data_IF_673677787511
#
_entry.id   IF_673677787511
#
_cell.length_a   1.000
_cell.length_b   1.000
_cell.length_c   1.000
_cell.angle_alpha   90.00
_cell.angle_beta   90.00
_cell.angle_gamma   90.00
#
_symmetry.space_group_name_H-M   'P 1'
#
loop_
_entity.id
_entity.type
_entity.pdbx_description
1 polymer ?
#
# COMPACT_ATOMS: atom_id res chain seq x y z
N UNK A 1 -2.16 8.49 18.61
CA UNK A 1 -2.68 9.46 18.16
C UNK A 1 -2.22 10.28 16.52
N UNK A 2 -3.23 9.91 15.19
CA UNK A 2 -2.61 9.94 14.18
C UNK A 2 -2.45 11.40 13.82
N UNK A 3 -3.25 12.41 14.32
CA UNK A 3 -3.10 13.54 14.07
C UNK A 3 -3.12 14.60 15.31
N UNK A 4 -2.65 15.67 15.24
CA UNK A 4 -2.23 16.56 16.59
C UNK A 4 -3.55 17.81 15.90
N UNK A 5 -4.17 18.61 17.11
CA UNK A 5 -4.85 19.89 16.59
C UNK A 5 -4.51 20.45 15.60
N UNK A 6 -5.03 21.28 15.11
CA UNK A 6 -4.60 22.51 13.85
C UNK A 6 -4.92 23.75 14.28
N UNK A 7 -4.33 23.78 15.66
CA UNK A 7 -4.34 25.45 16.48
C UNK A 7 -2.93 26.21 16.27
N UNK A 8 -2.12 25.66 15.51
CA UNK A 8 -0.60 26.27 15.53
C UNK A 8 0.03 26.22 16.78
N UNK A 9 -0.51 25.17 17.98
CA UNK A 9 -0.18 25.81 19.40
C UNK A 9 1.58 25.01 19.25
N UNK A 10 2.16 25.89 20.19
CA UNK A 10 3.50 25.50 20.13
C UNK A 10 3.87 24.03 20.59
N UNK A 11 4.67 23.05 20.30
CA UNK A 11 4.86 21.52 20.84
C UNK A 11 5.91 21.40 21.76
N UNK A 12 5.69 21.64 22.77
CA UNK A 12 7.50 20.97 24.09
C UNK A 12 7.35 20.01 24.51
N UNK A 13 6.72 18.49 24.03
CA UNK A 13 6.52 17.36 24.50
C UNK A 13 7.41 16.33 23.36
N UNK A 14 8.44 15.23 23.68
CA UNK A 14 8.16 14.01 22.60
C UNK A 14 6.78 13.61 21.83
N UNK A 15 6.97 13.70 20.58
CA UNK A 15 5.22 12.82 20.08
C UNK A 15 6.20 11.73 19.23
N UNK A 16 5.12 10.74 19.43
CA UNK A 16 5.37 9.19 18.73
C UNK A 16 4.29 8.98 18.11
N UNK A 17 4.17 9.55 16.81
CA UNK A 17 2.91 9.43 15.85
C UNK A 17 3.68 9.38 14.34
N UNK A 18 2.72 9.49 13.11
CA UNK A 18 3.20 9.41 12.42
C UNK A 18 2.53 10.95 11.72
N UNK A 19 4.17 11.44 11.56
CA UNK A 19 4.38 13.03 11.06
C UNK A 19 3.86 13.66 10.30
N UNK A 20 3.95 12.40 9.32
CA UNK A 20 3.60 12.96 7.53
C UNK A 20 4.50 14.23 6.74
N UNK A 21 5.53 14.75 7.61
CA UNK A 21 5.95 15.96 7.53
C UNK A 21 7.74 16.00 6.75
N UNK A 22 8.22 14.92 6.43
CA UNK A 22 9.65 15.06 5.92
C UNK A 22 9.52 14.67 4.16
N UNK A 23 8.57 14.59 3.66
CA UNK A 23 8.16 14.39 2.26
C UNK A 23 7.78 15.49 1.34
N UNK A 24 7.42 17.10 1.81
CA UNK A 24 7.00 17.63 1.18
C UNK A 24 5.28 17.76 1.42
N UNK A 25 4.82 17.08 2.25
CA UNK A 25 3.30 17.13 2.66
C UNK A 25 3.04 18.19 3.07
N UNK A 26 1.89 18.53 2.57
CA UNK A 26 1.08 19.81 2.65
C UNK A 26 1.40 20.47 4.43
N UNK A 27 0.65 19.43 5.04
CA UNK A 27 0.97 20.08 6.27
C UNK A 27 2.31 19.54 7.49
N UNK A 28 3.56 19.24 6.53
CA UNK A 28 4.78 19.25 6.95
C UNK A 28 5.21 20.16 7.81
N UNK A 29 5.44 20.99 6.97
CA UNK A 29 6.74 22.36 7.15
C UNK A 29 5.55 23.33 8.44
N UNK A 30 4.55 23.21 8.99
CA UNK A 30 3.56 23.79 10.08
C UNK A 30 4.29 23.08 10.98
N UNK A 31 4.19 21.76 10.88
CA UNK A 31 4.08 20.84 11.97
C UNK A 31 5.54 20.60 12.95
N UNK A 32 6.32 21.24 11.69
CA UNK A 32 7.65 20.99 11.93
C UNK A 32 8.14 22.52 12.65
N UNK A 33 7.82 23.75 12.30
CA UNK A 33 7.56 25.05 12.78
C UNK A 33 7.07 24.90 14.25
N UNK A 34 5.84 24.42 14.78
CA UNK A 34 5.29 23.90 15.95
C UNK A 34 6.00 23.30 17.14
N UNK A 35 6.76 22.09 16.54
CA UNK A 35 7.92 21.56 16.95
C UNK A 35 8.94 22.41 17.67
N UNK A 36 9.65 23.37 16.56
CA UNK A 36 10.65 24.51 16.70
C UNK A 36 10.38 25.13 17.96
N UNK A 37 9.09 26.05 17.38
CA UNK A 37 8.36 27.06 18.18
C UNK A 37 8.39 26.62 20.01
N UNK A 38 8.06 25.17 20.11
CA UNK A 38 7.94 24.52 21.60
C UNK A 38 9.37 23.61 21.87
N UNK A 39 10.08 23.46 21.25
CA UNK A 39 11.35 22.81 21.65
C UNK A 39 11.22 21.57 21.99
N UNK A 40 10.05 20.94 21.46
CA UNK A 40 9.23 19.12 21.46
C UNK A 40 10.57 18.34 20.35
N UNK A 41 10.32 17.15 20.42
CA UNK A 41 10.32 16.02 19.35
C UNK A 41 10.03 15.41 18.47
N UNK A 42 9.94 15.02 17.32
CA UNK A 42 8.84 13.79 16.74
C UNK A 42 9.84 13.02 16.65
N UNK A 43 9.20 11.62 17.43
CA UNK A 43 10.02 10.38 16.92
C UNK A 43 8.53 9.61 15.82
N UNK A 44 8.88 10.18 14.75
CA UNK A 44 8.15 9.98 13.82
C UNK A 44 8.29 8.03 13.11
N UNK A 45 7.08 7.33 13.45
CA UNK A 45 6.62 6.18 13.21
C UNK A 45 7.50 5.50 11.44
N UNK A 46 7.15 6.76 10.63
CA UNK A 46 7.83 6.03 9.64
C UNK A 46 8.62 5.96 9.56
N UNK A 47 9.78 6.33 9.98
CA UNK A 47 11.51 6.39 10.37
C UNK A 47 12.01 5.90 11.45
N UNK A 48 10.67 5.32 12.40
CA UNK A 48 11.09 4.04 13.30
C UNK A 48 11.94 2.91 12.36
N UNK A 49 13.14 2.87 12.29
CA UNK A 49 13.76 1.77 11.09
C UNK A 49 15.10 1.08 12.06
N UNK A 50 14.86 -0.47 11.42
CA UNK A 50 15.84 -0.87 12.32
C UNK A 50 17.39 -0.70 11.55
N UNK A 51 18.45 -1.33 11.81
CA UNK A 51 20.04 -1.01 11.49
C UNK A 51 20.21 -1.20 9.71
N UNK A 52 19.37 -2.24 9.07
CA UNK A 52 18.82 -2.28 7.72
C UNK A 52 18.37 -1.24 6.83
N UNK A 53 17.75 0.19 7.81
CA UNK A 53 16.83 1.22 7.21
C UNK A 53 15.50 0.63 7.11
N UNK A 54 15.00 -0.77 7.24
CA UNK A 54 13.20 -0.87 7.39
C UNK A 54 12.93 -1.05 8.46
N UNK A 55 11.40 -0.45 7.91
CA UNK A 55 10.15 0.19 9.31
C UNK A 55 10.47 -0.90 10.03
N UNK A 56 10.84 -0.81 11.60
CA UNK A 56 10.16 -1.70 12.20
C UNK A 56 8.90 -1.93 12.78
N UNK A 57 7.98 -0.91 12.58
CA UNK A 57 6.48 -1.04 12.19
C UNK A 57 5.62 -0.55 11.25
N UNK A 58 5.03 -1.54 10.58
CA UNK A 58 4.36 -1.03 9.15
C UNK A 58 2.72 -1.97 8.89
N UNK A 59 2.39 -0.91 8.07
CA UNK A 59 0.68 -2.00 7.97
C UNK A 59 0.88 -2.64 6.79
N UNK A 60 2.23 -2.61 6.03
CA UNK A 60 2.10 -3.33 4.66
C UNK A 60 1.37 -4.47 4.46
N UNK A 61 1.48 -5.74 5.15
CA UNK A 61 1.18 -7.04 5.39
C UNK A 61 -0.25 -6.52 5.00
N UNK A 62 -0.98 -6.05 5.76
CA UNK A 62 -2.40 -5.63 5.87
C UNK A 62 -3.32 -5.32 4.45
N UNK A 63 -2.32 -3.76 4.06
CA UNK A 63 -2.30 -2.76 2.27
C UNK A 63 -2.19 -3.85 1.69
N UNK A 64 -1.18 -5.06 1.25
CA UNK A 64 -1.18 -6.46 0.61
C UNK A 64 -2.27 -7.21 0.49
N UNK A 65 -3.04 -7.66 1.78
CA UNK A 65 -4.32 -8.35 1.99
C UNK A 65 -5.21 -8.36 1.63
N UNK A 66 -5.52 -6.57 1.71
CA UNK A 66 -6.89 -6.18 1.52
C UNK A 66 -6.60 -5.02 0.05
N UNK A 67 -5.55 -4.93 -0.11
CA UNK A 67 -5.33 -4.73 -2.03
C UNK A 67 -5.77 -5.34 -3.44
N UNK A 68 -5.04 -7.17 -2.38
CA UNK A 68 -5.54 -8.38 -3.49
C UNK A 68 -7.10 -8.58 -3.42
N UNK A 69 -7.54 -8.66 -2.26
CA UNK A 69 -9.64 -8.14 -2.01
C UNK A 69 -10.32 -7.80 -2.79
N UNK A 70 -9.67 -6.36 -2.16
CA UNK A 70 -10.24 -5.15 -3.84
C UNK A 70 -9.89 -5.70 -5.03
N UNK A 71 -8.93 -6.15 -5.11
CA UNK A 71 -8.56 -6.41 -6.61
C UNK A 71 -9.68 -7.48 -7.36
N UNK A 72 -9.89 -8.50 -6.54
CA UNK A 72 -10.82 -10.16 -6.74
C UNK A 72 -11.79 -9.82 -7.03
N UNK A 73 -12.84 -8.32 -5.67
CA UNK A 73 -13.76 -8.06 -6.13
C UNK A 73 -14.18 -7.29 -7.59
N UNK A 74 -13.06 -6.35 -7.58
CA UNK A 74 -13.02 -5.74 -9.34
C UNK A 74 -12.95 -7.10 -10.23
N UNK A 75 -12.62 -8.01 -10.54
CA UNK A 75 -12.60 -9.02 -11.30
C UNK A 75 -14.02 -9.97 -11.56
N UNK A 76 -14.10 -10.13 -10.06
CA UNK A 76 -15.64 -11.00 -9.79
C UNK A 76 -16.56 -9.90 -10.53
N UNK A 77 -16.57 -8.50 -10.53
CA UNK A 77 -17.63 -7.72 -10.93
C UNK A 77 -17.65 -7.70 -12.21
N UNK A 78 -16.25 -7.84 -12.82
CA UNK A 78 -16.43 -7.98 -14.67
C UNK A 78 -16.76 -9.05 -15.23
N UNK A 79 -16.40 -10.28 -14.50
CA UNK A 79 -17.23 -11.27 -14.93
C UNK A 79 -18.78 -11.76 -14.78
N UNK A 80 -19.20 -10.45 -14.14
CA UNK A 80 -20.85 -9.95 -13.77
C UNK A 80 -21.29 -9.15 -14.97
N UNK A 81 -20.22 -8.67 -15.72
CA UNK A 81 -20.33 -7.61 -16.74
C UNK A 81 -20.76 -5.82 -16.02
N UNK A 82 -20.18 -5.96 -14.59
CA UNK A 82 -20.19 -4.83 -13.97
C UNK A 82 -18.83 -4.07 -13.95
N UNK A 83 -18.97 -3.16 -12.98
CA UNK A 83 -17.82 -3.00 -12.54
C UNK A 83 -17.37 -2.75 -10.62
N UNK A 84 -16.54 -3.22 -9.81
CA UNK A 84 -16.77 -3.00 -8.37
C UNK A 84 -17.62 -1.75 -7.79
N UNK A 85 -18.42 -2.07 -7.13
CA UNK A 85 -19.54 -1.50 -6.20
C UNK A 85 -18.24 -0.82 -5.35
N UNK A 86 -18.74 0.24 -4.19
CA UNK A 86 -18.41 -0.14 -3.36
C UNK A 86 -17.57 -0.58 -1.83
N UNK A 87 -17.09 -0.22 -1.57
CA UNK A 87 -16.55 -1.06 -0.23
C UNK A 87 -16.35 -0.68 1.81
N UNK A 88 -16.07 -1.25 2.06
CA UNK A 88 -16.86 -0.82 3.31
C UNK A 88 -15.51 -1.59 4.40
N UNK A 89 -15.21 -1.55 5.53
CA UNK A 89 -14.25 -1.28 6.34
C UNK A 89 -14.83 -3.18 6.67
N UNK A 90 -14.12 -4.63 6.48
CA UNK A 90 -14.48 -5.73 7.36
C UNK A 90 -14.12 -5.96 9.02
N UNK A 91 -15.64 -6.36 9.29
CA UNK A 91 -15.31 -7.34 10.63
C UNK A 91 -14.24 -7.81 10.97
N UNK A 92 -13.78 -9.08 10.05
CA UNK A 92 -13.00 -9.47 10.44
C UNK A 92 -12.03 -9.82 9.35
N UNK A 93 -10.94 -10.41 8.71
CA UNK A 93 -10.37 -11.44 7.90
C UNK A 93 -11.54 -12.66 7.78
N UNK A 94 -11.80 -12.94 8.38
CA UNK A 94 -12.65 -14.33 7.97
C UNK A 94 -13.70 -13.58 7.74
N UNK A 95 -14.83 -12.65 8.28
CA UNK A 95 -16.00 -11.76 7.39
C UNK A 95 -15.50 -11.73 5.51
N UNK A 96 -14.07 -11.22 5.50
CA UNK A 96 -13.89 -10.40 4.16
C UNK A 96 -13.28 -11.94 3.44
N UNK A 97 -12.66 -13.04 4.11
CA UNK A 97 -12.45 -14.30 2.77
C UNK A 97 -13.92 -15.05 2.63
N UNK A 98 -14.86 -15.31 3.42
CA UNK A 98 -15.93 -15.67 3.32
C UNK A 98 -16.92 -15.03 2.20
N UNK A 99 -17.21 -13.33 2.09
CA UNK A 99 -17.88 -12.87 1.63
C UNK A 99 -17.38 -13.00 0.19
N UNK A 100 -15.61 -12.66 0.31
CA UNK A 100 -15.20 -12.73 -1.70
C UNK A 100 -15.51 -14.08 -2.33
N UNK A 101 -15.25 -15.32 -1.07
CA UNK A 101 -15.40 -16.48 -1.93
C UNK A 101 -16.80 -16.51 -2.52
N UNK A 102 -18.06 -16.38 -1.72
CA UNK A 102 -19.08 -16.43 -2.21
C UNK A 102 -19.52 -15.21 -3.50
N UNK A 103 -18.57 -14.58 -3.52
CA UNK A 103 -18.18 -13.59 -4.47
C UNK A 103 -18.13 -13.95 -5.92
N UNK A 104 -17.35 -14.82 -5.62
CA UNK A 104 -15.88 -15.39 -6.56
C UNK A 104 -16.72 -16.87 -6.91
N UNK A 105 -17.18 -17.10 -6.38
CA UNK A 105 -18.31 -18.57 -6.92
C UNK A 105 -19.52 -18.36 -7.76
N UNK A 106 -20.12 -17.24 -7.19
CA UNK A 106 -21.14 -16.86 -7.77
C UNK A 106 -20.97 -15.97 -9.24
N UNK A 107 -19.33 -15.91 -9.92
CA UNK A 107 -19.15 -15.61 -11.22
C UNK A 107 -19.12 -17.31 -11.91
N UNK A 108 -19.13 -18.18 -11.56
CA UNK A 108 -19.36 -19.78 -12.57
C UNK A 108 -18.18 -19.80 -12.80
N UNK A 109 -17.21 -19.10 -13.07
CA UNK A 109 -15.84 -18.63 -13.57
C UNK A 109 -14.63 -19.16 -13.01
N UNK A 110 -13.62 -20.12 -13.81
CA UNK A 110 -12.50 -20.52 -12.93
C UNK A 110 -11.75 -19.32 -12.21
N UNK A 111 -11.38 -19.64 -11.14
CA UNK A 111 -10.11 -18.50 -10.34
C UNK A 111 -9.68 -17.90 -11.58
N UNK A 112 -8.59 -16.82 -11.21
CA UNK A 112 -8.26 -15.90 -12.40
C UNK A 112 -6.68 -16.67 -12.11
N UNK A 113 -5.84 -16.00 -12.78
CA UNK A 113 -4.55 -16.14 -12.78
C UNK A 113 -3.80 -14.92 -12.70
N UNK A 114 -3.10 -14.77 -11.02
CA UNK A 114 -2.37 -13.53 -10.91
C UNK A 114 -1.07 -13.32 -10.71
N UNK A 115 -0.49 -11.98 -10.94
CA UNK A 115 1.25 -11.61 -10.41
C UNK A 115 1.13 -10.56 -9.68
N UNK A 116 2.07 -10.98 -8.72
CA UNK A 116 2.36 -10.07 -7.83
C UNK A 116 3.44 -9.57 -7.88
N UNK A 117 4.14 -8.50 -7.81
CA UNK A 117 5.79 -8.10 -8.05
C UNK A 117 5.61 -7.34 -6.75
N UNK A 118 6.96 -7.44 -5.95
CA UNK A 118 7.35 -7.16 -5.27
C UNK A 118 7.01 -8.58 -4.12
N UNK A 119 7.00 -9.34 -4.18
CA UNK A 119 6.24 -10.58 -3.62
C UNK A 119 7.18 -11.19 -2.52
N UNK A 120 7.96 -10.98 -2.21
CA UNK A 120 9.08 -11.31 -0.74
C UNK A 120 8.92 -10.09 0.14
N UNK A 121 8.45 -9.17 -0.47
CA UNK A 121 7.71 -8.05 0.85
C UNK A 121 6.65 -7.95 1.74
N UNK A 122 6.52 -7.42 2.56
CA UNK A 122 5.80 -7.43 3.68
C UNK A 122 4.06 -7.28 2.97
N UNK A 123 4.13 -6.56 2.20
CA UNK A 123 2.67 -5.81 1.10
C UNK A 123 2.32 -7.07 -0.17
N UNK A 124 3.59 -7.34 -0.86
CA UNK A 124 3.32 -8.75 -1.69
C UNK A 124 3.47 -10.20 -0.78
N UNK A 125 3.79 -10.30 0.17
CA UNK A 125 3.65 -11.25 1.34
C UNK A 125 1.95 -11.83 1.82
N UNK A 126 1.38 -10.50 2.03
CA UNK A 126 -0.09 -10.11 2.62
C UNK A 126 -1.14 -10.49 1.11
N UNK A 127 -0.80 -9.93 -0.19
CA UNK A 127 -1.29 -10.28 -1.56
C UNK A 127 -1.37 -11.70 -1.46
N UNK A 128 -0.17 -12.64 -1.51
CA UNK A 128 -0.05 -13.74 -2.15
C UNK A 128 -0.85 -14.33 -1.46
N UNK A 129 -0.54 -14.25 -0.20
CA UNK A 129 -1.53 -15.27 1.31
C UNK A 129 -2.54 -15.03 1.01
N UNK A 130 -3.98 -14.33 0.38
CA UNK A 130 -4.90 -14.11 0.20
C UNK A 130 -5.34 -14.35 -1.32
N UNK A 131 -4.62 -14.21 -2.54
CA UNK A 131 -4.47 -14.96 -3.41
C UNK A 131 -4.83 -16.60 -3.14
N UNK A 132 -3.94 -16.91 -2.83
CA UNK A 132 -3.70 -18.48 -2.48
C UNK A 132 -4.89 -18.96 -1.56
N UNK A 133 -5.14 -18.12 -0.38
CA UNK A 133 -6.37 -18.51 0.25
C UNK A 133 -7.59 -18.43 -0.92
N UNK A 134 -7.65 -17.30 -1.51
CA UNK A 134 -9.12 -17.45 -2.28
C UNK A 134 -8.83 -18.55 -3.30
N UNK A 135 -7.98 -19.93 -3.50
CA UNK A 135 -7.34 -20.61 -4.87
C UNK A 135 -7.48 -19.99 -6.18
N UNK A 136 -6.47 -18.88 -6.14
CA UNK A 136 -5.95 -18.35 -6.99
C UNK A 136 -4.54 -18.49 -7.17
N UNK A 137 -4.09 -19.23 -8.58
CA UNK A 137 -2.70 -19.41 -9.19
C UNK A 137 -1.77 -18.03 -9.09
N UNK A 138 -0.50 -18.04 -8.16
CA UNK A 138 0.40 -16.57 -7.73
C UNK A 138 1.28 -17.30 -8.72
N UNK A 139 2.13 -15.88 -9.42
CA UNK A 139 3.32 -16.32 -10.14
C UNK A 139 3.76 -14.84 -9.53
N UNK A 140 5.04 -15.35 -8.25
CA UNK A 140 5.99 -14.25 -7.90
C UNK A 140 6.76 -13.86 -8.18
N UNK A 141 6.89 -12.29 -8.50
CA UNK A 141 8.22 -11.81 -8.81
C UNK A 141 8.61 -10.80 -7.90
N UNK A 142 9.93 -10.78 -7.78
CA UNK A 142 10.52 -9.76 -7.13
C UNK A 142 12.01 -8.73 -7.74
N UNK A 143 12.81 -8.42 -7.38
CA UNK A 143 13.67 -7.71 -8.03
C UNK A 143 14.61 -8.36 -9.19
N UNK A 144 14.82 -9.78 -8.79
CA UNK A 144 15.53 -10.75 -9.56
C UNK A 144 14.64 -10.64 -11.27
N UNK A 145 13.51 -10.86 -11.11
CA UNK A 145 12.59 -11.09 -12.28
C UNK A 145 12.42 -9.54 -12.98
N UNK A 146 12.66 -8.78 -12.54
CA UNK A 146 12.04 -7.22 -13.19
C UNK A 146 13.47 -6.49 -13.36
N UNK A 147 14.74 -7.11 -13.15
CA UNK A 147 16.16 -6.87 -13.17
C UNK A 147 16.53 -6.26 -15.00
N UNK A 148 15.71 -6.83 -15.49
CA UNK A 148 15.97 -6.76 -17.08
C UNK A 148 15.17 -5.37 -17.75
N UNK A 149 14.64 -4.52 -17.01
CA UNK A 149 13.96 -3.38 -17.27
C UNK A 149 13.25 -3.36 -18.25
N UNK A 150 12.82 -4.39 -18.46
CA UNK A 150 11.56 -4.12 -19.57
C UNK A 150 11.64 -4.72 -20.75
N UNK A 151 10.51 -4.52 -22.12
CA UNK A 151 9.20 -4.93 -21.43
C UNK A 151 8.76 -6.23 -20.59
N UNK A 152 7.96 -6.23 -20.16
CA UNK A 152 7.00 -7.25 -19.53
C UNK A 152 5.78 -8.15 -19.61
N UNK A 153 5.80 -8.69 -21.24
CA UNK A 153 4.54 -9.37 -21.64
C UNK A 153 4.27 -10.04 -20.52
N UNK A 154 4.64 -11.06 -19.98
CA UNK A 154 4.13 -11.74 -18.57
C UNK A 154 3.23 -11.27 -17.67
N UNK A 155 3.46 -9.89 -17.35
CA UNK A 155 2.59 -9.29 -16.33
C UNK A 155 1.19 -9.06 -17.28
N UNK A 156 1.22 -8.74 -18.85
CA UNK A 156 0.15 -8.68 -19.35
C UNK A 156 -0.68 -10.00 -19.62
N UNK A 157 -0.03 -11.18 -19.56
CA UNK A 157 -0.65 -12.41 -19.83
C UNK A 157 -1.56 -12.79 -18.95
N UNK A 158 -1.19 -12.64 -17.65
CA UNK A 158 -1.76 -12.86 -16.37
C UNK A 158 -3.22 -11.85 -16.04
N UNK A 159 -4.56 -12.31 -15.54
CA UNK A 159 -5.15 -11.99 -15.69
C UNK A 159 -5.70 -10.65 -14.47
N UNK A 160 -4.83 -10.67 -13.50
CA UNK A 160 -4.39 -9.85 -12.16
C UNK A 160 -3.25 -9.26 -11.87
N UNK A 161 -2.61 -8.16 -11.82
CA UNK A 161 -1.56 -7.68 -11.74
C UNK A 161 -1.64 -6.69 -10.21
N UNK A 162 -0.88 -7.52 -8.77
CA UNK A 162 -0.92 -6.95 -8.25
C UNK A 162 0.50 -6.20 -7.88
N UNK A 163 0.47 -4.84 -7.96
CA UNK A 163 1.66 -3.69 -7.13
C UNK A 163 2.36 -3.61 -6.26
N UNK A 164 2.83 -4.30 -5.68
CA UNK A 164 3.50 -4.33 -4.16
C UNK A 164 4.89 -3.52 -3.78
N UNK A 165 5.67 -3.36 -4.69
CA UNK A 165 6.62 -2.58 -4.46
C UNK A 165 6.57 -1.12 -4.16
N UNK A 166 7.49 -0.03 -3.11
CA UNK A 166 7.68 1.05 -3.15
C UNK A 166 8.47 1.66 -4.89
N UNK A 167 8.09 2.27 -5.08
CA UNK A 167 8.98 2.86 -6.81
C UNK A 167 9.66 3.82 -6.23
N UNK A 168 11.11 4.08 -7.25
CA UNK A 168 11.58 5.13 -6.68
C UNK A 168 12.60 5.18 -8.42
N UNK A 169 13.91 5.81 -8.00
CA UNK A 169 14.99 5.93 -9.15
C UNK A 169 15.35 4.78 -9.77
N UNK A 170 15.27 4.52 -10.92
CA UNK A 170 15.75 3.28 -12.06
C UNK A 170 14.52 2.22 -11.67
N UNK A 171 13.03 2.37 -11.07
CA UNK A 171 11.92 1.41 -10.98
C UNK A 171 11.51 1.72 -12.72
N UNK A 172 11.56 0.20 -13.33
CA UNK A 172 11.19 -0.04 -14.53
C UNK A 172 9.39 0.48 -14.84
N UNK A 173 8.94 0.35 -15.94
CA UNK A 173 7.38 0.53 -16.18
C UNK A 173 7.40 -0.09 -16.43
N UNK A 174 6.02 -1.04 -15.31
CA UNK A 174 5.90 -2.03 -15.69
C UNK A 174 4.40 -2.56 -16.46
N UNK A 175 3.32 -1.30 -16.50
CA UNK A 175 2.33 -1.15 -17.16
C UNK A 175 2.11 0.24 -18.41
N UNK A 176 2.99 0.58 -19.30
CA UNK A 176 2.57 1.75 -20.41
C UNK A 176 1.59 1.58 -20.61
N UNK A 177 1.39 2.97 -21.08
CA UNK A 177 -0.03 3.60 -21.90
C UNK A 177 -0.64 2.84 -22.93
N UNK A 178 0.52 2.04 -23.91
CA UNK A 178 0.19 1.40 -25.13
C UNK A 178 0.17 0.14 -24.73
N UNK A 179 -0.06 -0.75 -23.62
CA UNK A 179 -0.24 -1.86 -22.98
C UNK A 179 -1.98 -2.20 -22.97
N UNK A 180 -2.48 -1.22 -23.07
CA UNK A 180 -4.06 -1.24 -22.87
C UNK A 180 -4.55 -1.30 -23.57
N UNK A 181 -3.89 -1.79 -25.08
CA UNK A 181 -4.64 -2.73 -26.27
C UNK A 181 -5.34 -3.86 -26.35
N UNK A 182 -5.75 -4.25 -27.39
CA UNK A 182 -6.37 -5.71 -27.62
C UNK A 182 -4.76 -6.65 -27.55
N UNK A 183 -5.43 -7.95 -27.16
CA UNK A 183 -4.03 -8.65 -27.31
C UNK A 183 -3.62 -9.32 -25.80
N UNK A 184 -3.97 -8.30 -24.63
CA UNK A 184 -3.63 -8.56 -23.15
C UNK A 184 -4.62 -9.78 -22.28
N UNK A 185 -4.28 -10.38 -21.07
CA UNK A 185 -5.08 -10.85 -20.75
C UNK A 185 -5.34 -9.77 -19.35
N UNK A 186 -4.60 -9.29 -19.41
CA UNK A 186 -4.82 -8.08 -17.82
C UNK A 186 -6.03 -7.69 -18.17
N UNK A 187 -6.94 -7.80 -16.87
CA UNK A 187 -8.24 -6.79 -17.06
C UNK A 187 -8.24 -5.86 -15.51
N UNK A 188 -7.58 -6.73 -14.94
CA UNK A 188 -7.63 -5.98 -13.30
C UNK A 188 -6.20 -5.44 -12.71
N UNK A 189 -5.75 -3.96 -12.55
CA UNK A 189 -4.59 -3.86 -11.64
C UNK A 189 -4.89 -3.56 -10.30
N UNK A 190 -4.37 -3.75 -9.51
CA UNK A 190 -4.18 -3.45 -8.22
C UNK A 190 -2.87 -2.53 -7.80
N UNK A 191 -3.02 -1.81 -7.93
CA UNK A 191 -1.72 -0.51 -7.23
C UNK A 191 -1.88 -0.62 -5.75
N UNK A 192 -1.13 -1.64 -5.01
CA UNK A 192 -1.20 -1.25 -3.92
C UNK A 192 -0.37 -0.29 -3.08
N UNK A 193 0.68 0.22 -3.45
CA UNK A 193 1.63 1.54 -3.87
C UNK A 193 0.85 2.72 -4.25
N UNK A 194 0.27 2.97 -5.10
CA UNK A 194 -0.39 3.99 -5.73
C UNK A 194 -0.38 5.19 -5.23
N UNK A 195 1.14 5.43 -5.86
CA UNK A 195 1.71 6.78 -6.61
C UNK A 195 1.56 7.36 -7.60
N UNK A 196 0.09 7.95 -8.40
CA UNK A 196 0.24 7.79 -9.40
C UNK A 196 0.89 9.29 -9.99
N UNK A 197 1.29 10.22 -8.94
CA UNK A 197 2.00 11.49 -9.36
C UNK A 197 3.14 11.40 -9.47
N UNK A 198 3.89 10.53 -8.92
CA UNK A 198 5.26 9.79 -9.11
C UNK A 198 5.74 9.91 -10.79
N UNK A 199 7.24 10.28 -10.81
CA UNK A 199 7.77 10.36 -11.64
C UNK A 199 8.54 9.16 -11.95
N UNK A 200 8.35 8.04 -11.20
CA UNK A 200 8.54 6.65 -10.73
C UNK A 200 7.57 5.90 -10.87
N UNK A 201 6.11 6.11 -11.24
CA UNK A 201 4.81 5.07 -11.08
C UNK A 201 5.48 4.25 -12.43
N UNK A 202 5.39 2.37 -11.80
CA UNK A 202 5.41 1.76 -12.88
C UNK A 202 4.26 1.53 -13.88
N UNK A 203 3.00 2.12 -13.30
CA UNK A 203 1.65 1.95 -13.76
C UNK A 203 1.34 3.28 -14.53
N UNK A 204 1.48 3.01 -15.75
CA UNK A 204 1.22 4.53 -16.73
C UNK A 204 -0.21 4.86 -17.62
N UNK A 205 -0.59 3.93 -16.58
CA UNK A 205 -2.60 3.92 -17.07
C UNK A 205 -3.53 4.55 -16.49
N UNK A 206 -3.10 5.26 -15.65
CA UNK A 206 -4.27 6.05 -14.37
C UNK A 206 -3.57 7.39 -13.73
N UNK A 207 -4.26 8.07 -13.68
CA UNK A 207 -3.90 9.44 -12.95
C UNK A 207 -4.27 9.83 -12.22
N UNK A 208 -5.02 8.63 -11.24
CA UNK A 208 -5.80 9.23 -9.65
C UNK A 208 -5.76 8.06 -8.84
N UNK A 209 -5.91 8.76 -7.81
CA UNK A 209 -6.03 7.34 -6.59
C UNK A 209 -7.40 7.09 -6.46
N UNK A 210 -8.36 6.22 -5.96
CA UNK A 210 -9.53 5.54 -6.17
C UNK A 210 -9.88 5.90 -4.51
N UNK A 211 -10.85 5.41 -4.36
CA UNK A 211 -11.61 5.40 -2.62
C UNK A 211 -11.98 4.53 -3.01
N UNK A 212 -12.98 4.40 -1.51
CA UNK A 212 -13.62 3.48 -0.70
C UNK A 212 -15.22 3.67 -1.53
N UNK A 213 -15.77 4.50 -2.30
CA UNK A 213 -16.67 4.60 -2.63
C UNK A 213 -16.75 4.06 -4.46
N UNK A 214 -15.60 4.92 -4.81
CA UNK A 214 -15.48 4.28 -5.89
C UNK A 214 -14.03 3.06 -6.03
N UNK A 215 -14.07 2.30 -6.11
CA UNK A 215 -12.59 1.42 -5.63
C UNK A 215 -11.87 1.40 -6.51
N UNK A 216 -12.59 1.21 -7.99
CA UNK A 216 -11.55 1.03 -9.31
C UNK A 216 -11.64 2.18 -10.33
N UNK A 217 -11.02 2.17 -11.13
CA UNK A 217 -11.57 3.77 -12.30
C UNK A 217 -10.63 2.41 -13.62
N UNK A 218 -12.24 2.60 -14.55
CA UNK A 218 -12.01 1.71 -15.49
C UNK A 218 -11.20 2.69 -16.75
N UNK A 219 -9.79 2.36 -17.07
CA UNK A 219 -9.09 2.89 -18.08
C UNK A 219 -9.44 2.70 -19.78
N UNK A 220 -10.20 0.48 -19.70
CA UNK A 220 -10.40 0.48 -21.09
C UNK A 220 -11.95 -0.55 -21.18
N UNK A 221 -12.86 -0.30 -21.78
CA UNK A 221 -13.68 -1.03 -22.11
C UNK A 221 -13.71 -2.25 -22.87
N UNK A 222 -12.45 -2.52 -23.97
CA UNK A 222 -12.55 -3.67 -24.61
C UNK A 222 -11.17 -3.62 -25.21
N UNK A 223 -10.29 -4.53 -24.70
CA UNK A 223 -11.06 -5.68 -23.90
C UNK A 223 -11.10 -4.44 -22.38
N UNK A 224 -11.66 -4.76 -21.58
CA UNK A 224 -11.73 -4.22 -19.93
C UNK A 224 -10.80 -4.51 -18.96
N UNK A 225 -10.32 -3.10 -18.71
CA UNK A 225 -9.36 -2.45 -17.68
C UNK A 225 -9.57 -1.94 -16.67
N UNK A 226 -9.52 -2.63 -15.22
CA UNK A 226 -9.44 -1.90 -14.18
C UNK A 226 -8.33 -1.51 -13.50
N UNK A 227 -8.24 -0.58 -12.65
CA UNK A 227 -7.48 -0.03 -11.67
C UNK A 227 -7.61 0.72 -10.25
N UNK A 228 -7.27 -0.49 -9.49
CA UNK A 228 -7.89 -0.20 -7.85
C UNK A 228 -6.21 0.47 -7.40
N UNK A 229 -6.29 1.72 -6.67
CA UNK A 229 -5.13 2.16 -5.95
C UNK A 229 -5.74 2.85 -5.24
N UNK A 230 -6.51 2.21 -3.86
CA UNK A 230 -6.99 2.75 -2.53
C UNK A 230 -5.69 3.39 -1.73
N UNK A 231 -5.22 4.41 -1.32
CA UNK A 231 -4.39 4.62 -0.50
C UNK A 231 -4.33 3.93 0.68
N UNK A 232 -5.91 4.17 1.42
CA UNK A 232 -6.10 3.61 2.96
C UNK A 232 -6.66 1.96 3.20
N UNK A 233 -5.77 1.06 2.23
CA UNK A 233 -6.13 -0.35 1.97
C UNK A 233 -6.24 -1.04 3.47
N UNK A 234 -5.03 -1.04 4.66
CA UNK A 234 -5.73 -1.35 5.75
C UNK A 234 -6.73 -1.15 6.54
N UNK A 235 -6.80 -0.10 6.61
CA UNK A 235 -8.63 0.77 6.89
C UNK A 235 -9.28 -0.45 6.68
N UNK A 236 -9.59 -1.58 5.70
CA UNK A 236 -10.49 -1.97 5.56
C UNK A 236 -10.21 -3.38 6.44
N UNK A 237 -9.47 -3.74 7.03
CA UNK A 237 -8.90 -4.52 8.04
C UNK A 237 -8.36 -3.78 9.32
N UNK A 238 -9.22 -3.03 10.23
CA UNK A 238 -8.85 -2.17 11.14
C UNK A 238 -8.52 -2.85 12.24
N UNK A 239 -8.79 -4.02 12.42
CA UNK A 239 -8.74 -4.70 14.17
C UNK A 239 -7.50 -5.79 13.49
N UNK A 240 -7.37 -6.45 12.39
CA UNK A 240 -5.90 -7.44 12.10
C UNK A 240 -4.60 -6.15 12.18
N UNK A 241 -4.83 -5.20 11.07
CA UNK A 241 -3.81 -4.08 11.12
C UNK A 241 -3.39 -3.71 12.52
N UNK A 242 -4.37 -3.38 13.19
CA UNK A 242 -3.87 -2.70 13.96
C UNK A 242 -3.19 -3.43 15.54
N UNK A 243 -4.00 -4.86 15.39
CA UNK A 243 -3.14 -5.66 16.14
C UNK A 243 -1.77 -6.18 15.80
N UNK A 244 -1.44 -6.33 14.47
CA UNK A 244 -0.12 -6.90 13.76
C UNK A 244 1.00 -5.37 13.93
N UNK A 245 0.26 -4.57 13.51
CA UNK A 245 1.51 -3.02 14.21
C UNK A 245 1.31 -3.00 15.35
N UNK A 246 0.67 -3.05 16.56
CA UNK A 246 0.99 -3.00 18.08
C UNK A 246 1.75 -4.20 18.46
N UNK A 247 1.91 -5.48 17.71
CA UNK A 247 2.42 -6.19 18.19
C UNK A 247 3.77 -6.21 17.25
N UNK A 248 4.23 -5.51 16.28
CA UNK A 248 5.71 -5.06 15.86
C UNK A 248 6.23 -3.61 16.28
N UNK A 249 5.22 -2.92 17.41
CA UNK A 249 5.70 -1.92 17.73
C UNK A 249 5.85 -2.16 19.45
N UNK A 250 5.09 -3.07 19.80
CA UNK A 250 5.85 -3.29 21.65
C UNK A 250 7.26 -3.52 21.95
N UNK A 251 8.16 -4.13 20.98
CA UNK A 251 9.39 -4.73 21.60
C UNK A 251 10.20 -2.90 21.41
N UNK A 252 9.66 -2.62 20.49
CA UNK A 252 10.45 -0.94 20.55
C UNK A 252 10.08 -0.04 21.29
N UNK A 253 8.77 -0.14 21.89
CA UNK A 253 7.89 0.73 22.95
C UNK A 253 8.85 0.76 24.12
N UNK A 254 9.55 -0.80 24.67
CA UNK A 254 9.84 -1.20 25.76
C UNK A 254 11.43 -0.85 25.64
N UNK A 255 11.95 0.11 24.47
CA UNK A 255 13.13 0.62 24.79
C UNK A 255 13.36 1.88 24.95
N UNK A 256 11.56 2.34 25.31
CA UNK A 256 11.86 4.19 25.55
C UNK A 256 12.56 4.39 26.84
N UNK A 257 12.54 3.77 27.48
CA UNK A 257 14.01 4.35 28.40
C UNK A 257 15.15 4.55 28.04
N UNK A 258 15.48 4.30 26.77
CA UNK A 258 16.94 4.94 26.09
C UNK A 258 16.40 5.36 24.54
N UNK A 259 15.55 6.24 25.00
CA UNK A 259 14.98 6.98 23.51
C UNK A 259 16.12 7.27 22.80
N UNK A 260 17.33 7.97 23.37
CA UNK A 260 18.43 8.53 22.32
C UNK A 260 19.40 7.81 21.99
N UNK A 261 18.57 6.38 21.78
CA UNK A 261 19.68 5.02 21.21
C UNK A 261 18.80 4.37 20.11
N UNK A 262 19.71 3.39 19.02
CA UNK A 262 18.82 2.33 18.89
C UNK A 262 17.80 3.37 17.71
N UNK A 263 16.56 2.48 17.51
CA UNK A 263 16.21 3.34 16.57
C UNK A 263 15.00 4.21 16.73
N UNK A 264 14.74 4.58 18.13
CA UNK A 264 14.47 5.90 19.03
C UNK A 264 15.00 6.95 18.28
N UNK A 265 17.00 6.92 18.78
CA UNK A 265 18.07 7.39 18.65
C UNK A 265 17.98 8.02 16.86
N UNK A 266 17.91 6.87 15.91
CA UNK A 266 17.28 7.11 14.61
C UNK A 266 16.49 8.13 14.32
N UNK A 267 15.25 8.11 14.67
CA UNK A 267 14.26 8.65 14.46
C UNK A 267 14.50 10.17 15.09
N UNK A 268 14.86 10.35 16.31
CA UNK A 268 15.20 11.56 16.75
C UNK A 268 16.16 12.35 15.71
N UNK A 269 17.44 11.57 14.99
CA UNK A 269 18.53 12.14 14.35
C UNK A 269 17.58 13.03 12.98
N UNK A 270 16.69 11.78 12.58
CA UNK A 270 15.61 12.62 11.31
C UNK A 270 15.25 13.80 11.31
N UNK A 271 14.30 13.93 12.37
CA UNK A 271 13.53 14.70 13.33
C UNK A 271 14.74 15.98 13.51
N UNK A 272 15.72 15.89 14.03
CA UNK A 272 16.78 16.77 13.68
C UNK A 272 17.37 17.30 12.51
N UNK A 273 17.77 16.60 11.59
CA UNK A 273 17.84 16.88 10.71
C UNK A 273 17.03 17.56 9.51
N UNK A 274 15.39 17.47 10.01
CA UNK A 274 14.19 18.44 9.11
C UNK A 274 13.72 19.40 9.82
N UNK A 275 14.11 19.10 11.24
CA UNK A 275 13.56 20.63 11.61
C UNK A 275 14.29 21.73 12.16
N UNK A 276 15.81 21.78 11.85
CA UNK A 276 16.92 22.79 11.32
C UNK A 276 16.57 24.17 10.38
N UNK A 277 16.57 25.44 10.64
CA UNK A 277 16.08 26.28 10.34
C UNK A 277 16.27 26.34 8.66
#
# INVERSE_FOLDING_TARGET
LKELPADGTPLPHRHIMFGHAYKGQPGGPELLRRFRKGGGTLYDLEYLTGPDGRRLAAFGYWAGYAGAAVSLKAWAAQRQGGICGPVQGWTSQRALTEGLQAELDATGAMRPHAIVVGALGRVGTGASDLLTAMGVRVTRWDMAETASGGPFPDILAHDLFINCILAGPGTPVFVPPQAVGPGRGLTVIGDVACDPGSDYNPIRVYDRVTDWAAPVIRVAETPVLDVMAIDNLPSLLPRESSVDFAGQLLPVLRGLDRIDQDAWGRAGQVFAAHAAP
#
